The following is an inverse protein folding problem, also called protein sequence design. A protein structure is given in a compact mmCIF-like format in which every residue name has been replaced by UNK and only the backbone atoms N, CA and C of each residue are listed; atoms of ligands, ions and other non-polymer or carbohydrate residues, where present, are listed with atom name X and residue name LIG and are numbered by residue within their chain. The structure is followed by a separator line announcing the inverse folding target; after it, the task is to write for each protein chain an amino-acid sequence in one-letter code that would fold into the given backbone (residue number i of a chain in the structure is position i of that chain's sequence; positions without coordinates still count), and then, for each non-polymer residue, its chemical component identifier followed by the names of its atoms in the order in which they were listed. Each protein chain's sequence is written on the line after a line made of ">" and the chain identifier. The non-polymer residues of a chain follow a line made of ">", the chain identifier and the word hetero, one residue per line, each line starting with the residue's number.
data_IF_351756917034
#
_entry.id   IF_351756917034
#
_cell.length_a   1.000
_cell.length_b   1.000
_cell.length_c   1.000
_cell.angle_alpha   90.00
_cell.angle_beta   90.00
_cell.angle_gamma   90.00
#
_symmetry.space_group_name_H-M   'P 1'
#
loop_
_entity.id
_entity.type
_entity.pdbx_description
1 polymer ?
#
# COMPACT_ATOMS: atom_id res chain seq x y z
N UNK A 1 -5.38 -12.75 13.83
CA UNK A 1 -5.17 -12.84 12.29
C UNK A 1 -6.40 -11.58 12.22
N UNK A 2 -7.57 -11.46 12.41
CA UNK A 2 -8.56 -10.57 12.13
C UNK A 2 -8.53 -9.28 12.68
N UNK A 3 -7.74 -9.31 14.06
CA UNK A 3 -7.10 -7.70 14.53
C UNK A 3 -6.27 -7.04 13.98
N UNK A 4 -5.56 -7.82 13.42
CA UNK A 4 -4.17 -7.37 12.58
C UNK A 4 -4.88 -6.99 11.24
N UNK A 5 -5.79 -7.44 10.36
CA UNK A 5 -5.95 -7.35 8.91
C UNK A 5 -7.20 -6.15 9.81
N UNK A 6 -7.61 -5.73 10.65
CA UNK A 6 -8.33 -5.10 10.95
C UNK A 6 -7.65 -3.74 11.27
N UNK A 7 -6.16 -3.42 11.61
CA UNK A 7 -5.71 -2.45 11.59
C UNK A 7 -5.01 -2.08 9.96
N UNK A 8 -4.36 -3.23 9.16
CA UNK A 8 -4.23 -2.92 8.31
C UNK A 8 -5.62 -2.16 7.07
N UNK A 9 -6.51 -2.67 6.97
CA UNK A 9 -7.55 -1.86 6.77
C UNK A 9 -7.95 -0.34 7.18
N UNK A 10 -7.62 -0.25 8.86
CA UNK A 10 -7.70 1.17 9.05
C UNK A 10 -6.57 1.76 8.84
N UNK A 11 -5.59 1.69 8.33
CA UNK A 11 -4.14 2.14 8.27
C UNK A 11 -3.78 2.53 6.56
N UNK A 12 -3.55 1.06 5.94
CA UNK A 12 -3.08 1.03 4.49
C UNK A 12 -4.28 1.94 3.45
N UNK A 13 -5.28 1.25 4.02
CA UNK A 13 -6.33 2.20 2.57
C UNK A 13 -6.41 3.29 2.84
N UNK A 14 -6.83 4.02 4.03
CA UNK A 14 -7.27 5.58 4.24
C UNK A 14 -5.81 6.49 3.62
N UNK A 15 -4.73 6.07 4.08
CA UNK A 15 -3.22 6.88 4.14
C UNK A 15 -2.80 6.07 2.35
N UNK A 16 -3.07 5.34 1.74
CA UNK A 16 -2.63 4.75 0.26
C UNK A 16 -3.35 5.67 -0.52
N UNK A 17 -5.48 6.48 -0.29
CA UNK A 17 -5.77 6.74 -0.79
C UNK A 17 -5.12 8.09 -0.64
N UNK A 18 -5.33 8.82 0.36
CA UNK A 18 -4.70 10.40 1.22
C UNK A 18 -3.44 10.70 0.05
N UNK A 19 -2.51 9.90 0.00
CA UNK A 19 -1.31 9.90 -0.97
C UNK A 19 -1.49 10.13 -2.41
N UNK A 20 -1.98 8.85 -2.90
CA UNK A 20 -2.19 9.08 -4.44
C UNK A 20 -3.16 9.85 -5.03
N UNK A 21 -4.46 10.07 -4.11
CA UNK A 21 -4.96 11.06 -4.76
C UNK A 21 -4.55 12.64 -5.55
N UNK A 22 -3.72 13.41 -4.23
CA UNK A 22 -2.88 14.13 -5.17
C UNK A 22 -2.08 14.05 -6.35
N UNK A 23 -1.57 12.98 -6.34
CA UNK A 23 -0.58 12.71 -7.52
C UNK A 23 -1.26 12.34 -8.80
N UNK A 24 -2.27 11.64 -8.70
CA UNK A 24 -3.49 11.51 -9.65
C UNK A 24 -3.76 12.32 -10.39
N UNK A 25 -4.61 13.62 -9.27
CA UNK A 25 -4.77 14.95 -10.10
C UNK A 25 -3.71 15.72 -10.68
N UNK A 26 -2.68 15.81 -9.99
CA UNK A 26 -1.43 16.27 -10.48
C UNK A 26 -0.69 15.57 -11.77
N UNK A 27 -0.72 14.63 -12.01
CA UNK A 27 -0.91 14.01 -13.25
C UNK A 27 -1.84 13.91 -14.42
N UNK A 28 -2.89 13.86 -14.03
CA UNK A 28 -4.15 14.18 -15.36
C UNK A 28 -4.32 15.79 -15.29
N UNK A 29 -4.17 16.75 -14.59
CA UNK A 29 -3.64 18.00 -14.93
C UNK A 29 -2.48 18.95 -16.04
N UNK A 30 -1.11 17.52 -15.77
CA UNK A 30 -0.33 17.56 -16.80
C UNK A 30 -0.43 17.41 -18.17
N UNK A 31 -1.74 15.67 -18.17
CA UNK A 31 -1.48 15.29 -19.38
C UNK A 31 -2.82 16.09 -20.22
N UNK A 32 -4.06 16.55 -19.60
CA UNK A 32 -4.62 17.63 -20.02
C UNK A 32 -4.19 18.85 -20.61
N UNK A 33 -3.26 19.11 -20.45
CA UNK A 33 -2.72 20.58 -20.73
C UNK A 33 -2.24 20.74 -22.31
N UNK A 34 -2.67 21.50 -23.13
CA UNK A 34 -2.03 20.95 -24.79
C UNK A 34 -0.13 20.99 -25.16
N UNK A 35 0.34 21.07 -24.02
CA UNK A 35 1.81 20.99 -24.54
C UNK A 35 2.55 19.80 -24.71
N UNK A 36 2.84 19.40 -25.30
CA UNK A 36 3.87 18.21 -25.33
C UNK A 36 5.45 18.52 -24.58
N UNK A 37 5.33 19.84 -24.33
CA UNK A 37 6.88 19.62 -23.35
C UNK A 37 6.84 19.40 -22.00
N UNK A 38 5.64 19.17 -21.88
CA UNK A 38 5.06 18.89 -20.33
C UNK A 38 5.39 17.18 -19.69
N UNK A 39 5.48 16.33 -20.83
CA UNK A 39 5.41 14.74 -21.00
C UNK A 39 7.09 14.49 -19.78
N UNK A 40 8.31 14.86 -20.02
CA UNK A 40 9.15 14.45 -18.72
C UNK A 40 8.72 15.11 -17.12
N UNK A 41 7.61 15.96 -17.12
CA UNK A 41 7.02 16.41 -15.74
C UNK A 41 6.15 15.52 -15.06
N UNK A 42 5.84 14.72 -16.38
CA UNK A 42 4.89 13.47 -15.39
C UNK A 42 5.66 12.38 -14.79
N UNK A 43 6.69 12.13 -15.33
CA UNK A 43 7.85 11.55 -14.86
C UNK A 43 8.49 12.11 -13.58
N UNK A 44 8.53 12.72 -13.39
CA UNK A 44 8.97 13.53 -11.98
C UNK A 44 7.96 13.50 -10.66
N UNK A 45 6.63 13.85 -11.34
CA UNK A 45 5.93 13.96 -10.59
C UNK A 45 5.44 12.02 -9.68
N UNK A 46 5.61 11.09 -10.99
CA UNK A 46 5.59 9.86 -10.41
C UNK A 46 6.65 9.53 -9.53
N UNK A 47 7.87 9.75 -9.66
CA UNK A 47 9.19 9.50 -8.95
C UNK A 47 8.63 10.44 -7.79
N UNK A 48 8.23 11.98 -7.35
CA UNK A 48 8.20 12.41 -6.06
C UNK A 48 6.83 11.34 -5.64
N UNK A 49 6.06 11.16 -6.14
CA UNK A 49 4.88 10.04 -5.68
C UNK A 49 5.59 8.67 -4.90
N UNK A 50 6.69 8.14 -5.65
CA UNK A 50 7.18 6.93 -5.41
C UNK A 50 7.75 7.72 -3.92
N UNK A 51 8.47 8.36 -3.95
CA UNK A 51 9.28 8.79 -2.82
C UNK A 51 8.30 9.05 -1.64
N UNK A 52 7.06 10.10 -1.66
CA UNK A 52 5.96 9.98 -0.30
C UNK A 52 5.90 8.88 0.01
N UNK A 53 5.35 7.94 -0.97
CA UNK A 53 4.84 6.49 -0.99
C UNK A 53 5.55 5.91 0.09
N UNK A 54 7.16 5.66 0.07
CA UNK A 54 7.66 4.87 0.89
C UNK A 54 8.27 5.25 2.05
N UNK A 55 7.92 7.03 2.18
CA UNK A 55 8.28 7.61 3.35
C UNK A 55 6.98 7.76 4.26
N UNK A 56 5.72 7.34 3.47
CA UNK A 56 4.55 7.14 4.63
C UNK A 56 4.16 6.04 4.67
N UNK A 57 5.07 4.83 3.78
CA UNK A 57 5.18 3.48 3.96
C UNK A 57 5.94 3.03 4.83
N UNK A 58 6.87 3.64 5.02
CA UNK A 58 7.97 3.76 6.83
C UNK A 58 7.27 3.84 8.00
N UNK A 59 6.74 4.99 7.53
CA UNK A 59 6.10 5.32 9.28
C UNK A 59 4.52 4.51 9.57
N UNK A 60 3.97 4.07 8.71
CA UNK A 60 3.36 3.02 8.95
C UNK A 60 3.27 1.41 9.11
N UNK A 61 4.56 1.31 8.86
CA UNK A 61 5.37 0.14 9.10
C UNK A 61 6.16 0.27 10.70
N UNK A 62 6.54 1.89 10.87
CA UNK A 62 6.95 1.69 12.48
C UNK A 62 5.70 1.88 13.30
N UNK A 63 4.41 2.46 12.96
CA UNK A 63 3.22 2.36 13.77
C UNK A 63 2.79 0.78 14.09
N UNK A 64 3.24 0.07 12.76
CA UNK A 64 2.63 -1.65 12.84
C UNK A 64 3.66 -2.38 14.23
N UNK A 65 5.18 -1.70 13.55
CA UNK A 65 5.80 -1.85 15.07
C UNK A 65 5.86 -1.81 16.44
N UNK A 66 5.08 -0.30 17.00
CA UNK A 66 4.60 0.04 18.07
C UNK A 66 3.33 -0.23 18.62
N UNK A 67 2.82 -1.38 17.77
CA UNK A 67 1.12 -1.78 18.31
C UNK A 67 1.53 -2.70 19.25
N UNK A 68 2.33 -3.07 20.19
CA UNK A 68 2.62 -3.66 21.27
C UNK A 68 1.53 -2.81 22.60
N UNK A 69 2.10 -1.60 22.50
CA UNK A 69 1.65 -1.07 23.25
C UNK A 69 0.33 -0.40 23.60
N UNK A 70 -0.25 -0.52 22.00
CA UNK A 70 -1.54 0.01 21.94
C UNK A 70 -2.65 -1.00 22.03
N UNK A 71 -1.81 -2.39 22.05
CA UNK A 71 -3.00 -3.97 22.47
C UNK A 71 -2.83 -4.06 23.80
N UNK A 72 -1.88 -3.62 24.22
CA UNK A 72 -1.91 -3.76 25.37
C UNK A 72 -2.89 -2.91 26.53
N UNK A 73 -2.61 -2.16 26.26
CA UNK A 73 -3.75 -0.71 26.46
C UNK A 73 -5.27 -1.20 26.49
N UNK A 74 -5.78 -1.97 25.15
CA UNK A 74 -7.13 -2.58 24.74
C UNK A 74 -7.41 -3.74 26.01
N UNK A 75 -6.10 -4.14 26.68
CA UNK A 75 -6.58 -5.71 27.34
C UNK A 75 -6.31 -6.91 26.02
N UNK A 76 -6.34 -6.59 25.21
CA UNK A 76 -6.12 -7.97 24.64
C UNK A 76 -5.13 -8.98 25.08
N UNK A 77 -6.07 -10.15 24.76
CA UNK A 77 -5.09 -11.03 25.32
C UNK A 77 -3.39 -11.33 25.18
N UNK A 78 -2.33 -11.53 25.60
CA UNK A 78 -1.13 -11.19 24.84
C UNK A 78 -0.55 -12.30 24.27
N UNK A 79 -1.40 -13.53 24.05
CA UNK A 79 -0.99 -14.47 23.08
C UNK A 79 -1.53 -14.21 21.76
N UNK A 80 -3.04 -13.39 21.78
CA UNK A 80 -3.47 -13.01 20.56
C UNK A 80 -2.53 -11.85 20.41
N UNK A 81 -2.15 -10.71 20.45
CA UNK A 81 -1.55 -9.61 20.41
C UNK A 81 -0.16 -10.38 19.75
N UNK A 82 0.56 -11.24 20.34
CA UNK A 82 2.28 -12.03 19.34
C UNK A 82 1.93 -12.22 17.98
N UNK A 83 0.86 -13.53 18.11
CA UNK A 83 0.39 -13.55 16.63
C UNK A 83 -0.10 -12.79 16.08
N UNK A 84 -0.79 -11.54 16.29
CA UNK A 84 -1.13 -10.28 15.19
C UNK A 84 0.17 -9.36 14.74
N UNK A 85 1.47 -9.26 15.86
CA UNK A 85 2.36 -8.66 15.55
C UNK A 85 3.06 -9.10 14.56
N UNK A 86 3.31 -10.49 14.46
CA UNK A 86 4.00 -11.51 13.82
C UNK A 86 3.00 -11.26 12.47
N UNK A 87 1.75 -11.55 12.45
CA UNK A 87 1.23 -11.09 11.13
C UNK A 87 1.53 -9.76 10.72
N UNK A 88 1.46 -8.71 11.44
CA UNK A 88 1.86 -7.31 10.81
C UNK A 88 3.06 -7.13 10.43
N UNK A 89 3.94 -7.51 11.13
CA UNK A 89 6.04 -7.97 11.13
C UNK A 89 5.65 -8.31 8.99
N UNK A 90 5.15 -9.35 8.90
CA UNK A 90 5.20 -10.11 7.68
C UNK A 90 4.48 -9.55 6.50
N UNK A 91 3.38 -8.59 6.62
CA UNK A 91 2.42 -7.57 5.81
C UNK A 91 2.99 -6.45 5.48
N UNK A 92 4.45 -6.21 6.27
CA UNK A 92 5.20 -4.94 5.61
C UNK A 92 5.78 -4.88 4.63
N UNK A 93 5.61 -6.11 4.05
CA UNK A 93 6.96 -6.81 2.63
C UNK A 93 5.84 -5.80 1.44
N UNK A 94 4.32 -6.47 2.33
CA UNK A 94 2.53 -6.19 1.14
C UNK A 94 2.55 -4.62 0.86
N UNK A 95 2.81 -3.91 2.07
CA UNK A 95 2.70 -2.48 2.66
C UNK A 95 3.38 -2.14 1.28
N UNK A 96 4.83 -2.13 1.16
CA UNK A 96 5.24 -1.59 0.43
C UNK A 96 5.23 -1.50 -1.31
N UNK A 97 5.09 -2.94 -1.93
CA UNK A 97 4.61 -3.27 -3.11
C UNK A 97 3.23 -2.69 -3.00
N UNK A 98 2.04 -2.69 -1.99
CA UNK A 98 0.69 -2.07 -2.44
C UNK A 98 0.78 -0.52 -2.88
N UNK A 99 1.74 0.28 -2.14
CA UNK A 99 1.36 1.31 -2.08
C UNK A 99 2.75 2.33 -3.31
N UNK A 100 3.77 0.97 -3.96
CA UNK A 100 4.57 1.29 -5.23
C UNK A 100 3.63 0.91 -6.86
N UNK A 101 2.77 -0.31 -6.64
CA UNK A 101 1.82 -0.37 -7.32
C UNK A 101 0.90 0.47 -7.58
N UNK A 102 0.04 1.09 -6.46
CA UNK A 102 -0.43 2.17 -6.46
C UNK A 102 -0.08 3.81 -7.52
N UNK A 103 0.82 3.67 -7.41
CA UNK A 103 1.46 5.08 -7.85
C UNK A 103 1.44 4.95 -9.23
N UNK A 104 2.16 3.52 -10.30
CA UNK A 104 2.11 3.26 -11.02
C UNK A 104 0.77 3.15 -11.93
N UNK A 105 -0.08 2.34 -10.77
CA UNK A 105 -1.02 2.37 -11.21
C UNK A 105 -1.85 3.14 -11.86
N UNK A 106 -1.98 4.84 -11.24
CA UNK A 106 -2.26 5.88 -11.18
C UNK A 106 -1.40 6.16 -12.47
N UNK A 107 -0.05 6.43 -12.68
CA UNK A 107 0.68 6.49 -13.81
C UNK A 107 0.13 5.72 -15.27
N UNK A 108 0.09 4.44 -15.19
CA UNK A 108 -0.51 3.80 -16.47
C UNK A 108 -2.11 4.15 -16.89
N UNK A 109 -2.95 4.54 -16.07
CA UNK A 109 -4.41 4.84 -15.75
C UNK A 109 -4.46 6.07 -16.72
N UNK A 110 -3.43 6.94 -16.41
CA UNK A 110 -4.02 8.36 -16.82
C UNK A 110 -3.03 8.13 -18.32
N UNK A 111 -2.42 7.98 -18.69
CA UNK A 111 -2.28 7.31 -20.05
C UNK A 111 -2.90 6.23 -20.76
N UNK A 112 -4.10 5.88 -20.49
CA UNK A 112 -5.06 5.37 -21.03
C UNK A 112 -4.36 3.58 -20.80
N UNK A 113 -3.41 3.21 -20.34
CA UNK A 113 -2.72 1.63 -20.55
C UNK A 113 -3.39 1.44 -18.97
N UNK A 114 -5.14 0.51 -19.43
CA UNK A 114 -5.97 -0.22 -18.22
C UNK A 114 -5.51 -1.81 -18.16
N UNK A 115 -4.97 -2.25 -19.39
CA UNK A 115 -4.72 -3.43 -20.11
C UNK A 115 -3.60 -4.01 -18.19
N UNK A 116 -1.86 -3.25 -18.94
CA UNK A 116 -1.77 -4.07 -17.53
C UNK A 116 -1.70 -3.96 -16.59
N UNK A 117 -2.25 -2.45 -15.72
CA UNK A 117 -2.32 -2.31 -14.42
C UNK A 117 -3.19 -3.86 -14.10
N UNK A 118 -4.62 -4.20 -14.81
CA UNK A 118 -5.22 -5.42 -14.58
C UNK A 118 -5.05 -6.59 -14.64
N UNK A 119 -4.16 -7.06 -15.19
CA UNK A 119 -3.22 -8.11 -15.73
C UNK A 119 -2.49 -8.46 -14.27
N UNK A 120 -1.39 -7.15 -14.24
CA UNK A 120 -1.14 -7.19 -12.77
C UNK A 120 -1.73 -7.38 -11.31
N UNK A 121 -2.95 -6.81 -11.24
CA UNK A 121 -3.84 -7.27 -10.27
C UNK A 121 -4.52 -8.79 -10.29
N UNK A 122 -4.71 -9.15 -11.25
CA UNK A 122 -5.14 -10.15 -11.76
C UNK A 122 -4.37 -11.35 -11.39
N UNK A 123 -3.08 -11.32 -11.77
CA UNK A 123 -2.01 -12.14 -11.46
C UNK A 123 -1.29 -11.85 -10.08
N UNK A 124 -1.35 -10.88 -9.38
CA UNK A 124 -1.74 -10.98 -7.94
C UNK A 124 -2.25 -10.94 -6.74
N UNK A 125 -3.81 -11.20 -7.16
CA UNK A 125 -4.14 -11.92 -6.38
C UNK A 125 -4.21 -13.36 -5.89
N UNK A 126 -3.43 -14.13 -6.86
CA UNK A 126 -3.75 -15.97 -6.46
C UNK A 126 -2.25 -15.90 -5.44
N UNK A 127 -1.45 -15.15 -5.67
CA UNK A 127 -0.09 -15.00 -4.85
C UNK A 127 -0.58 -14.23 -3.23
N UNK A 128 -1.43 -13.12 -3.05
CA UNK A 128 -1.86 -12.69 -2.19
C UNK A 128 -2.37 -13.61 -1.52
N UNK A 129 -3.59 -14.73 -2.27
CA UNK A 129 -4.23 -15.56 -1.34
C UNK A 129 -3.09 -16.81 -0.63
N UNK A 130 -2.26 -17.26 -1.64
CA UNK A 130 -1.25 -17.85 -1.23
C UNK A 130 -0.68 -17.92 -0.18
N UNK A 131 -0.14 -16.27 -0.33
CA UNK A 131 0.56 -16.27 1.21
C UNK A 131 -0.43 -15.74 2.47
N UNK A 132 -1.25 -15.19 2.35
CA UNK A 132 -2.26 -15.17 3.54
C UNK A 132 -2.46 -16.16 3.89
N UNK A 133 -2.66 -17.24 3.17
CA UNK A 133 -3.19 -18.76 3.74
C UNK A 133 -1.95 -19.30 4.38
N UNK A 134 -0.56 -18.60 3.49
CA UNK A 134 0.61 -19.85 4.40
C UNK A 134 0.80 -18.78 5.71
N UNK A 135 0.77 -17.59 6.17
CA UNK A 135 0.55 -16.65 6.98
C UNK A 135 -0.75 -17.37 8.15
N UNK A 136 -1.87 -17.55 7.96
CA UNK A 136 -2.43 -18.06 8.35
C UNK A 136 -2.48 -19.33 9.37
N UNK A 137 -2.43 -20.33 8.49
CA UNK A 137 -1.99 -21.73 8.55
C UNK A 137 -0.28 -22.30 8.82
N UNK A 138 0.46 -21.33 8.22
CA UNK A 138 2.13 -21.95 8.43
C UNK A 138 2.43 -21.20 9.56
N UNK A 139 1.93 -20.45 9.97
CA UNK A 139 2.30 -19.80 11.47
C UNK A 139 2.13 -20.26 12.88
N UNK A 140 1.63 -21.64 12.87
CA UNK A 140 1.55 -21.93 13.94
C UNK A 140 2.88 -22.75 14.46
#
# INVERSE_FOLDING_TARGET
>A
VALAKSVIAMTQEPISVAVLAPIDCAISQILSSTHDDKVPLVGVWVQRGIVVNILVGFVVALIWQGSEGFWSLLRIDPDVSDLAISYLRCSMLGLLQSLFAGVLAVWMLAQGYELPYTNAGLLGLPVHIVANLFLVYGMR
#
